data_IF_010780386278
#
_entry.id   IF_010780386278
#
_cell.length_a   1.000
_cell.length_b   1.000
_cell.length_c   1.000
_cell.angle_alpha   90.00
_cell.angle_beta   90.00
_cell.angle_gamma   90.00
#
_symmetry.space_group_name_H-M   'P 1'
#
loop_
_entity.id
_entity.type
_entity.pdbx_description
1 polymer ?
#
# COMPACT_ATOMS: atom_id res chain seq x y z
N UNK A 1 41.24 4.88 14.49
CA UNK A 1 41.49 3.20 14.35
C UNK A 1 39.98 3.40 14.68
N UNK A 2 38.94 3.13 14.23
CA UNK A 2 37.32 2.39 14.22
C UNK A 2 37.22 1.69 13.86
N UNK A 3 36.84 0.09 14.64
CA UNK A 3 36.31 -0.64 14.50
C UNK A 3 35.43 -1.05 13.42
N UNK A 4 35.40 -0.63 12.03
CA UNK A 4 34.05 -1.13 11.57
C UNK A 4 33.85 -2.68 11.84
N UNK A 5 32.52 -2.84 12.93
CA UNK A 5 32.13 -4.14 13.31
C UNK A 5 31.28 -4.36 12.02
N UNK A 6 32.04 -4.98 10.68
CA UNK A 6 31.09 -5.70 9.96
C UNK A 6 29.80 -5.67 10.34
N UNK A 7 28.54 -5.16 9.78
CA UNK A 7 26.90 -5.49 10.40
C UNK A 7 26.83 -7.02 10.52
N UNK A 8 26.12 -7.52 10.79
CA UNK A 8 26.09 -9.03 11.34
C UNK A 8 24.91 -9.26 9.35
N UNK A 9 24.40 -8.48 9.02
CA UNK A 9 23.42 -8.32 7.54
C UNK A 9 24.71 -8.29 6.82
N UNK A 10 25.22 -7.46 6.68
CA UNK A 10 26.42 -7.37 5.76
C UNK A 10 27.38 -8.66 5.59
N UNK A 11 27.43 -9.51 6.32
CA UNK A 11 28.07 -10.77 6.15
C UNK A 11 27.68 -11.27 6.18
N UNK A 12 26.14 -11.40 6.57
CA UNK A 12 25.11 -12.52 5.57
C UNK A 12 24.76 -12.16 4.04
N UNK A 13 24.77 -10.96 3.43
CA UNK A 13 24.68 -10.67 2.35
C UNK A 13 25.93 -11.29 1.49
N UNK A 14 27.39 -11.02 2.09
CA UNK A 14 28.79 -11.52 1.83
C UNK A 14 28.50 -12.90 1.75
N UNK A 15 28.30 -13.84 2.40
CA UNK A 15 27.90 -15.32 2.64
C UNK A 15 27.33 -15.89 1.45
N UNK A 16 25.83 -14.68 1.12
CA UNK A 16 24.92 -15.08 -0.14
C UNK A 16 25.84 -14.72 -1.34
N UNK A 17 26.98 -14.12 -1.50
CA UNK A 17 28.24 -14.11 -2.60
C UNK A 17 27.44 -12.61 -3.32
N UNK A 18 26.16 -11.89 -2.56
CA UNK A 18 26.69 -10.32 -2.67
C UNK A 18 27.27 -9.18 -2.32
N UNK A 19 28.00 -8.24 -2.77
CA UNK A 19 28.30 -6.86 -2.92
C UNK A 19 27.10 -6.42 -2.06
N UNK A 20 27.06 -5.60 -1.13
CA UNK A 20 26.34 -4.40 -0.73
C UNK A 20 26.73 -3.27 -1.37
N UNK A 21 26.01 -2.87 -2.61
CA UNK A 21 25.87 -2.31 -3.48
C UNK A 21 25.38 -1.01 -3.05
N UNK A 22 24.17 -0.70 -1.99
CA UNK A 22 23.37 0.08 -1.73
C UNK A 22 23.63 0.53 -0.55
N UNK A 23 23.94 2.04 -0.27
CA UNK A 23 24.12 2.21 1.00
C UNK A 23 22.78 2.63 1.37
N UNK A 24 22.33 2.76 2.97
CA UNK A 24 21.44 2.39 4.04
C UNK A 24 20.93 3.55 4.01
N UNK A 25 19.75 3.96 3.33
CA UNK A 25 19.50 5.54 3.75
C UNK A 25 18.24 5.67 4.31
N UNK A 26 17.62 4.47 4.69
CA UNK A 26 16.33 4.71 5.72
C UNK A 26 16.88 3.77 6.96
N UNK A 27 16.65 4.67 8.18
CA UNK A 27 16.28 4.48 9.23
C UNK A 27 15.24 2.87 9.50
N UNK A 28 15.63 2.57 10.82
CA UNK A 28 14.27 1.57 10.75
C UNK A 28 12.67 2.36 11.09
N UNK A 29 12.87 3.52 11.78
CA UNK A 29 11.67 4.35 11.74
C UNK A 29 11.20 4.09 10.35
N UNK A 30 11.92 5.15 9.28
CA UNK A 30 11.59 5.40 7.82
C UNK A 30 11.32 4.23 7.01
N UNK A 31 11.81 3.36 7.62
CA UNK A 31 11.68 1.79 7.03
C UNK A 31 10.07 1.47 7.20
N UNK A 32 9.66 1.35 8.75
CA UNK A 32 8.07 0.74 9.09
C UNK A 32 7.02 1.78 8.36
N UNK A 33 7.51 3.23 8.19
CA UNK A 33 6.59 4.12 7.46
C UNK A 33 6.60 3.99 6.73
N UNK A 34 7.63 3.57 5.77
CA UNK A 34 7.39 3.12 4.35
C UNK A 34 6.51 2.05 4.05
N UNK A 35 6.70 1.00 5.15
CA UNK A 35 5.81 -0.06 5.22
C UNK A 35 4.12 0.00 5.40
N UNK A 36 4.30 0.93 6.40
CA UNK A 36 2.66 2.05 6.23
C UNK A 36 2.06 2.37 5.41
N UNK A 37 3.45 3.45 4.52
CA UNK A 37 2.87 4.15 3.37
C UNK A 37 2.07 3.27 2.35
N UNK A 38 2.95 2.09 1.78
CA UNK A 38 2.66 1.20 0.76
C UNK A 38 1.13 0.83 1.37
N UNK A 39 0.75 0.27 2.73
CA UNK A 39 -0.66 -0.01 3.41
C UNK A 39 -1.35 1.04 3.36
N UNK A 40 -2.01 2.41 2.84
CA UNK A 40 -2.85 2.64 3.09
C UNK A 40 -4.34 2.58 3.23
N UNK A 41 -4.55 3.03 4.41
CA UNK A 41 -5.97 1.78 5.03
C UNK A 41 -6.80 2.82 4.53
N UNK A 42 -6.23 4.91 4.67
CA UNK A 42 -7.78 5.68 3.90
C UNK A 42 -8.18 5.60 2.71
N UNK A 43 -7.21 5.78 2.23
CA UNK A 43 -7.37 4.88 0.45
C UNK A 43 -8.25 3.85 0.10
N UNK A 44 -7.79 3.24 0.65
CA UNK A 44 -8.63 1.39 0.52
C UNK A 44 -9.98 1.72 0.99
N UNK A 45 -10.19 2.07 2.34
CA UNK A 45 -11.24 2.10 3.02
C UNK A 45 -12.42 3.10 2.21
N UNK A 46 -12.14 4.17 1.99
CA UNK A 46 -13.16 5.11 1.75
C UNK A 46 -13.49 5.05 -0.10
N UNK A 47 -12.67 4.63 -0.91
CA UNK A 47 -12.95 4.08 -2.42
C UNK A 47 -14.21 2.92 -1.95
N UNK A 48 -14.10 1.60 -1.51
CA UNK A 48 -14.69 0.36 -1.06
C UNK A 48 -16.12 0.09 -0.23
N UNK A 49 -15.49 1.24 1.17
CA UNK A 49 -16.52 1.77 1.58
C UNK A 49 -18.75 1.08 0.99
N UNK A 50 -18.68 1.91 0.09
CA UNK A 50 -20.08 1.99 -0.04
C UNK A 50 -19.99 0.63 -1.24
N UNK A 51 -18.92 -0.03 -2.18
CA UNK A 51 -18.92 -1.00 -2.58
C UNK A 51 -19.10 -2.23 -1.50
N UNK A 52 -18.38 -2.63 -0.20
CA UNK A 52 -19.08 -3.36 0.81
C UNK A 52 -20.29 -3.37 1.53
N UNK A 53 -20.45 -1.89 2.10
CA UNK A 53 -21.67 -1.55 2.51
C UNK A 53 -22.93 -2.42 1.40
N UNK A 54 -23.01 -2.24 0.39
CA UNK A 54 -24.25 -2.36 -0.53
C UNK A 54 -23.91 -3.98 -0.95
N UNK A 55 -22.88 -4.81 -0.80
CA UNK A 55 -22.74 -5.85 -1.03
C UNK A 55 -22.69 -7.34 -0.14
N UNK A 56 -22.24 -6.47 1.14
CA UNK A 56 -22.13 -7.45 2.35
C UNK A 56 -22.59 -6.76 3.26
N UNK A 57 -23.41 -5.60 4.03
CA UNK A 57 -23.72 -4.87 4.72
C UNK A 57 -22.80 -4.75 5.86
N UNK A 58 -23.23 -4.33 6.79
CA UNK A 58 -22.21 -3.86 8.10
C UNK A 58 -21.29 -5.66 8.77
N UNK A 59 -22.64 -5.96 8.56
CA UNK A 59 -21.96 -7.43 9.51
C UNK A 59 -20.34 -7.84 8.79
N UNK A 60 -20.38 -7.92 7.08
CA UNK A 60 -19.31 -8.49 6.65
C UNK A 60 -18.45 -7.70 6.67
N UNK A 61 -18.46 -5.96 6.56
CA UNK A 61 -17.44 -4.93 7.29
C UNK A 61 -16.65 -4.99 8.43
N UNK A 62 -17.18 -5.77 9.24
CA UNK A 62 -17.19 -5.88 10.64
C UNK A 62 -16.07 -7.22 10.64
N UNK A 63 -17.22 -8.45 10.87
CA UNK A 63 -16.31 -9.69 10.69
C UNK A 63 -15.62 -10.34 9.54
N UNK A 64 -16.12 -9.67 8.44
CA UNK A 64 -15.61 -10.02 7.46
C UNK A 64 -13.53 -9.57 7.22
N UNK A 65 -13.21 -8.37 7.42
CA UNK A 65 -11.98 -7.66 7.99
C UNK A 65 -11.34 -8.40 9.28
N UNK A 66 -11.71 -8.88 10.38
CA UNK A 66 -11.25 -9.51 11.31
C UNK A 66 -10.74 -11.10 10.66
N UNK A 67 -11.70 -11.38 9.91
CA UNK A 67 -11.73 -12.92 9.37
C UNK A 67 -10.38 -12.80 8.29
N UNK A 68 -10.47 -12.02 7.25
CA UNK A 68 -9.30 -11.62 6.35
C UNK A 68 -7.92 -10.83 6.78
N UNK A 69 -8.00 -10.33 8.00
CA UNK A 69 -6.92 -10.05 8.91
C UNK A 69 -6.04 -11.42 9.64
N UNK A 70 -7.08 -11.63 9.85
CA UNK A 70 -6.13 -13.47 10.92
C UNK A 70 -5.33 -14.26 9.29
N UNK A 71 -6.16 -14.48 8.18
CA UNK A 71 -5.38 -15.45 7.24
C UNK A 71 -4.92 -14.52 6.65
N UNK A 72 -4.59 -13.40 6.62
CA UNK A 72 -3.15 -12.62 6.12
C UNK A 72 -2.07 -12.56 6.79
N UNK A 73 -2.18 -12.82 8.37
CA UNK A 73 -0.62 -12.60 9.42
C UNK A 73 -0.27 -14.04 8.97
N UNK A 74 -0.77 -15.42 8.28
CA UNK A 74 -0.35 -16.21 8.46
C UNK A 74 0.80 -16.43 7.31
N UNK A 75 0.20 -15.47 5.97
CA UNK A 75 0.85 -15.30 5.02
C UNK A 75 2.29 -14.28 4.91
N UNK A 76 1.87 -13.31 6.53
CA UNK A 76 2.58 -12.44 6.44
C UNK A 76 3.82 -13.19 7.25
N UNK A 77 3.67 -13.86 8.33
CA UNK A 77 4.34 -15.15 8.72
C UNK A 77 5.66 -15.97 8.33
N UNK A 78 4.88 -16.38 6.93
CA UNK A 78 5.73 -17.21 5.74
C UNK A 78 6.50 -16.27 5.07
N UNK A 79 6.57 -15.15 4.87
CA UNK A 79 7.17 -14.03 4.49
C UNK A 79 8.03 -13.47 4.97
N UNK A 80 7.48 -13.31 6.24
CA UNK A 80 8.65 -12.96 7.42
C UNK A 80 10.16 -13.99 7.70
N UNK A 81 9.38 -15.31 7.73
CA UNK A 81 10.81 -16.31 7.77
C UNK A 81 11.59 -15.99 6.74
N UNK A 82 10.92 -16.26 5.37
CA UNK A 82 11.97 -15.95 4.16
C UNK A 82 12.84 -14.78 4.29
N UNK A 83 11.89 -13.88 4.45
CA UNK A 83 12.73 -12.38 4.64
C UNK A 83 14.24 -12.73 5.39
N UNK A 84 13.84 -13.03 6.60
CA UNK A 84 15.33 -13.28 7.94
C UNK A 84 16.15 -14.13 7.16
N UNK A 85 16.09 -15.25 6.64
CA UNK A 85 16.57 -16.08 5.36
C UNK A 85 17.26 -15.54 4.92
N UNK A 86 16.74 -14.95 4.33
CA UNK A 86 17.23 -14.37 2.63
C UNK A 86 16.88 -12.76 2.88
N UNK A 87 17.83 -11.75 3.04
CA UNK A 87 17.51 -10.44 3.53
C UNK A 87 18.27 -9.67 1.94
N UNK A 88 17.54 -9.87 0.87
CA UNK A 88 18.14 -9.64 -0.46
C UNK A 88 17.13 -8.46 -1.27
N UNK A 89 17.72 -7.52 -2.05
CA UNK A 89 17.04 -6.69 -2.58
C UNK A 89 15.95 -6.46 -3.56
N UNK A 90 16.25 -7.55 -4.23
CA UNK A 90 15.27 -8.40 -5.20
C UNK A 90 14.19 -9.82 -4.84
N UNK A 91 14.17 -9.48 -3.25
CA UNK A 91 13.45 -10.57 -2.77
C UNK A 91 12.47 -11.39 -3.34
N UNK A 92 11.07 -11.17 -4.04
CA UNK A 92 10.43 -12.21 -5.02
C UNK A 92 10.87 -12.86 -5.81
N UNK A 93 11.41 -12.67 -6.87
CA UNK A 93 12.08 -13.41 -8.05
C UNK A 93 13.47 -14.49 -7.69
N UNK A 94 14.06 -13.54 -6.55
CA UNK A 94 15.02 -14.43 -6.07
C UNK A 94 14.65 -15.48 -4.84
N UNK A 95 13.36 -15.48 -4.37
CA UNK A 95 13.03 -16.13 -2.90
C UNK A 95 12.40 -17.37 -3.95
N UNK A 96 11.96 -17.36 -5.13
CA UNK A 96 10.88 -18.01 -5.56
C UNK A 96 12.49 -19.10 -6.26
N UNK A 97 13.39 -18.91 -7.11
CA UNK A 97 14.36 -19.17 -7.66
C UNK A 97 15.37 -20.08 -6.82
N UNK A 98 15.42 -19.89 -5.13
CA UNK A 98 15.85 -20.23 -4.19
C UNK A 98 15.06 -21.42 -4.04
N UNK A 99 13.78 -21.55 -3.48
CA UNK A 99 12.92 -22.45 -3.83
C UNK A 99 12.24 -23.40 -4.18
N UNK A 100 12.61 -22.93 -5.67
CA UNK A 100 12.00 -24.28 -6.46
C UNK A 100 13.49 -25.08 -6.95
N UNK A 101 13.09 -26.33 -7.17
CA UNK A 101 14.43 -27.16 -8.20
C UNK A 101 14.66 -26.76 -9.46
N UNK A 102 16.06 -26.95 -9.26
CA UNK A 102 17.31 -26.12 -10.22
C UNK A 102 16.69 -26.52 -11.72
N UNK A 103 15.53 -27.39 -12.06
CA UNK A 103 15.11 -27.48 -13.50
C UNK A 103 14.34 -26.37 -13.84
N UNK A 104 13.34 -25.44 -12.47
CA UNK A 104 12.50 -24.85 -13.40
C UNK A 104 12.56 -23.53 -12.53
N UNK A 105 13.80 -23.37 -11.83
CA UNK A 105 14.08 -22.32 -11.26
C UNK A 105 14.32 -20.58 -12.42
N UNK A 106 14.72 -20.84 -13.32
CA UNK A 106 14.79 -19.58 -14.23
C UNK A 106 13.31 -19.23 -14.45
N UNK A 107 12.46 -20.28 -14.99
CA UNK A 107 11.26 -19.88 -15.41
C UNK A 107 10.12 -19.43 -14.42
N UNK A 108 10.38 -20.68 -13.27
CA UNK A 108 9.36 -19.47 -12.32
C UNK A 108 9.91 -18.56 -11.95
N UNK A 109 11.34 -18.00 -11.19
CA UNK A 109 11.39 -16.59 -11.24
C UNK A 109 11.52 -15.33 -12.35
N UNK A 110 11.29 -15.85 -13.24
CA UNK A 110 10.88 -15.55 -14.81
C UNK A 110 9.52 -14.80 -14.72
N UNK A 111 8.44 -15.71 -14.67
CA UNK A 111 7.04 -15.53 -14.11
C UNK A 111 6.35 -14.75 -12.92
N UNK A 112 7.07 -14.79 -11.82
CA UNK A 112 6.87 -14.28 -10.40
C UNK A 112 7.55 -13.04 -10.74
N UNK A 113 8.82 -12.81 -11.80
CA UNK A 113 9.09 -10.96 -11.84
C UNK A 113 8.26 -10.55 -12.70
N UNK A 114 7.57 -11.04 -14.06
CA UNK A 114 6.74 -10.52 -14.26
C UNK A 114 5.18 -10.02 -14.32
N UNK A 115 4.76 -11.25 -12.92
CA UNK A 115 3.64 -10.84 -12.83
C UNK A 115 3.50 -10.22 -11.26
N UNK A 116 5.09 -9.72 -10.49
CA UNK A 116 4.89 -8.53 -9.63
C UNK A 116 5.23 -7.34 -10.62
N UNK A 117 6.03 -7.04 -11.81
CA UNK A 117 5.97 -6.03 -12.95
C UNK A 117 4.48 -5.13 -12.89
N UNK A 118 3.15 -6.64 -13.10
CA UNK A 118 1.96 -6.29 -13.46
C UNK A 118 1.35 -5.63 -12.72
N UNK A 119 1.47 -6.68 -11.18
CA UNK A 119 0.79 -6.11 -10.62
C UNK A 119 0.97 -4.96 -9.98
N UNK A 120 2.50 -4.62 -9.88
CA UNK A 120 2.86 -3.15 -9.82
C UNK A 120 2.09 -1.97 -10.81
N UNK A 121 2.05 -2.20 -11.88
CA UNK A 121 1.84 -1.16 -13.02
C UNK A 121 -0.18 -0.95 -12.23
N UNK A 122 -0.93 -2.04 -12.28
CA UNK A 122 -2.18 -2.56 -11.98
C UNK A 122 -2.58 -1.52 -10.82
N UNK A 123 -1.50 -1.38 -9.62
CA UNK A 123 -1.91 -1.06 -8.26
C UNK A 123 -1.81 -0.01 -8.89
N UNK A 124 -0.91 1.17 -9.26
CA UNK A 124 -0.79 2.59 -9.81
C UNK A 124 -1.86 2.89 -10.49
N UNK A 125 -2.39 2.13 -11.24
CA UNK A 125 -3.18 2.46 -12.23
C UNK A 125 -4.55 2.65 -11.56
N UNK A 126 -4.74 1.33 -10.70
CA UNK A 126 -6.20 1.74 -9.98
C UNK A 126 -6.10 3.10 -8.89
N UNK A 127 -5.02 2.86 -8.30
CA UNK A 127 -5.20 4.02 -7.17
C UNK A 127 -5.17 5.43 -8.14
N UNK A 128 -4.55 5.59 -8.82
CA UNK A 128 -4.18 7.38 -9.30
C UNK A 128 -5.92 7.28 -9.69
N UNK A 129 -6.39 6.19 -10.53
CA UNK A 129 -7.86 6.27 -11.50
C UNK A 129 -9.07 6.43 -9.68
N UNK A 130 -8.69 6.11 -8.86
CA UNK A 130 -9.42 6.46 -7.25
C UNK A 130 -9.48 7.57 -7.12
N UNK A 131 -8.11 7.99 -7.04
CA UNK A 131 -8.01 9.35 -6.80
C UNK A 131 -8.76 10.42 -8.02
N UNK A 132 -8.52 10.13 -8.96
CA UNK A 132 -9.11 10.86 -9.82
C UNK A 132 -10.50 10.97 -10.00
N UNK A 133 -11.13 9.83 -9.24
CA UNK A 133 -12.69 9.95 -9.35
C UNK A 133 -12.96 10.80 -8.13
N UNK A 134 -12.44 10.19 -7.22
CA UNK A 134 -12.55 11.29 -5.61
C UNK A 134 -12.12 12.83 -6.41
N UNK A 135 -11.16 13.04 -7.03
CA UNK A 135 -10.97 15.01 -7.29
C UNK A 135 -11.89 15.73 -8.28
N UNK A 136 -12.47 14.53 -9.22
CA UNK A 136 -13.58 15.12 -9.86
C UNK A 136 -15.03 15.02 -8.90
N UNK A 137 -15.45 14.23 -7.99
CA UNK A 137 -15.97 14.29 -7.20
C UNK A 137 -16.20 15.48 -6.08
N UNK A 138 -14.81 15.78 -5.42
CA UNK A 138 -15.13 17.23 -4.88
C UNK A 138 -14.96 18.71 -5.58
N UNK A 139 -14.80 18.64 -6.66
CA UNK A 139 -14.75 19.62 -7.92
C UNK A 139 -16.33 19.35 -7.88
N UNK A 140 -16.93 18.86 -8.29
CA UNK A 140 -18.58 18.57 -8.81
C UNK A 140 -19.18 18.62 -7.14
N UNK A 141 -18.39 18.48 -6.06
CA UNK A 141 -19.62 18.80 -4.85
C UNK A 141 -19.38 20.74 -4.71
N UNK A 142 -17.94 20.88 -5.11
CA UNK A 142 -18.10 22.58 -4.98
C UNK A 142 -18.58 23.43 -6.06
N UNK A 143 -19.34 22.78 -6.71
CA UNK A 143 -19.91 23.47 -7.82
C UNK A 143 -21.43 23.37 -7.81
N UNK A 144 -21.56 22.78 -6.44
CA UNK A 144 -23.10 22.38 -6.19
C UNK A 144 -23.47 21.42 -7.06
N UNK A 145 -23.08 20.37 -7.54
CA UNK A 145 -23.56 19.38 -8.50
C UNK A 145 -23.77 20.02 -9.69
N UNK A 146 -23.44 21.03 -10.34
CA UNK A 146 -23.70 21.43 -11.48
C UNK A 146 -22.93 20.75 -12.57
N UNK A 147 -21.64 20.76 -12.38
CA UNK A 147 -21.30 19.88 -13.45
C UNK A 147 -21.07 18.41 -12.55
N UNK A 148 -21.13 17.51 -13.66
CA UNK A 148 -21.30 15.91 -13.57
C UNK A 148 -19.84 15.93 -14.72
N UNK A 149 -19.35 14.66 -13.76
CA UNK A 149 -17.90 14.41 -14.54
C UNK A 149 -17.82 13.28 -15.68
N UNK A 150 -17.66 13.76 -16.69
CA UNK A 150 -18.08 12.86 -17.69
C UNK A 150 -16.87 11.60 -17.93
N UNK A 151 -16.38 10.55 -18.73
CA UNK A 151 -15.62 10.17 -18.88
C UNK A 151 -14.23 10.39 -18.96
N UNK A 152 -14.29 11.18 -20.29
CA UNK A 152 -13.23 12.18 -20.70
C UNK A 152 -12.23 12.82 -19.40
N UNK A 153 -13.23 13.38 -18.78
CA UNK A 153 -12.49 14.72 -17.26
C UNK A 153 -12.00 13.34 -16.37
N UNK A 154 -12.25 12.46 -16.57
CA UNK A 154 -11.53 11.48 -15.24
C UNK A 154 -10.42 10.71 -15.78
N UNK A 155 -10.16 10.27 -17.04
CA UNK A 155 -8.81 10.64 -17.61
C UNK A 155 -8.30 11.53 -18.21
N UNK A 156 -8.59 12.82 -18.19
CA UNK A 156 -7.53 13.68 -17.78
C UNK A 156 -6.96 14.48 -16.76
N UNK A 157 -7.72 14.06 -15.99
CA UNK A 157 -7.31 14.14 -14.09
C UNK A 157 -6.65 13.08 -13.97
N UNK A 158 -6.65 11.88 -14.55
CA UNK A 158 -6.04 10.51 -14.41
C UNK A 158 -4.42 10.99 -15.17
N UNK A 159 -4.61 11.19 -16.08
CA UNK A 159 -3.39 11.37 -17.30
C UNK A 159 -2.39 12.61 -16.16
N UNK A 160 -2.84 13.67 -15.78
CA UNK A 160 -2.33 14.41 -15.19
C UNK A 160 -1.80 14.35 -13.54
N UNK A 161 -2.46 13.21 -13.04
CA UNK A 161 -1.98 12.78 -11.56
C UNK A 161 -0.46 11.81 -12.06
N UNK A 162 -0.64 10.35 -12.96
CA UNK A 162 0.12 10.13 -13.57
C UNK A 162 1.79 10.32 -14.07
N UNK A 163 1.34 11.54 -14.78
CA UNK A 163 2.67 12.50 -14.90
C UNK A 163 3.27 12.93 -13.74
N UNK A 164 2.76 13.55 -12.92
CA UNK A 164 2.90 14.32 -11.78
C UNK A 164 3.77 13.08 -10.70
N UNK A 165 3.51 12.20 -10.52
CA UNK A 165 4.06 10.90 -9.55
C UNK A 165 5.08 10.30 -10.22
N UNK A 166 4.96 10.22 -11.93
CA UNK A 166 6.25 9.99 -12.45
C UNK A 166 7.68 11.36 -12.34
N UNK A 167 7.00 12.23 -12.52
CA UNK A 167 8.09 13.73 -12.19
C UNK A 167 8.40 13.09 -11.09
N UNK A 168 7.52 13.37 -9.61
CA UNK A 168 8.29 13.02 -8.31
C UNK A 168 9.04 11.79 -8.09
N UNK A 169 8.57 10.77 -8.67
CA UNK A 169 9.97 9.25 -9.13
C UNK A 169 11.08 9.74 -9.68
N UNK A 170 11.41 10.88 -10.27
CA UNK A 170 12.13 11.21 -11.50
C UNK A 170 12.95 12.20 -10.16
N UNK A 171 12.72 12.83 -9.05
CA UNK A 171 13.25 13.47 -8.36
C UNK A 171 14.16 11.96 -7.22
N UNK A 172 15.14 13.38 -6.52
CA UNK A 172 16.31 12.64 -5.79
C UNK A 172 15.48 11.32 -4.73
N UNK A 173 16.45 10.79 -4.25
CA UNK A 173 15.96 9.75 -2.71
C UNK A 173 15.70 10.57 -1.75
N UNK A 174 16.53 12.07 -1.42
CA UNK A 174 16.42 12.51 -0.34
C UNK A 174 15.00 12.78 -0.49
N UNK A 175 14.37 13.64 -1.39
CA UNK A 175 12.95 13.95 -1.66
C UNK A 175 11.87 12.88 -1.30
N UNK A 176 12.50 12.22 -1.91
CA UNK A 176 11.00 10.84 -1.67
C UNK A 176 11.10 9.76 -0.22
N UNK A 177 12.46 9.91 0.52
CA UNK A 177 12.35 10.09 1.76
C UNK A 177 11.65 10.51 3.06
N UNK A 178 11.49 12.51 2.31
CA UNK A 178 11.26 13.23 3.51
C UNK A 178 9.21 13.03 2.88
N UNK A 179 9.08 12.68 1.68
CA UNK A 179 7.67 12.93 1.64
C UNK A 179 7.16 11.19 1.96
N UNK A 180 7.84 10.41 1.89
CA UNK A 180 7.86 8.48 2.76
C UNK A 180 7.21 9.29 3.74
N UNK A 181 8.36 10.02 5.22
CA UNK A 181 8.16 10.50 6.48
C UNK A 181 7.21 11.50 6.46
N UNK A 182 6.34 12.31 5.67
CA UNK A 182 5.08 13.01 6.04
C UNK A 182 3.88 12.38 5.55
N UNK A 183 3.95 11.64 4.65
CA UNK A 183 2.88 10.22 4.13
C UNK A 183 2.72 9.63 5.62
N UNK A 184 3.97 9.06 6.28
CA UNK A 184 3.87 7.86 7.58
C UNK A 184 2.55 8.75 8.73
N UNK A 185 2.84 10.19 8.51
CA UNK A 185 2.10 10.69 9.87
C UNK A 185 0.78 10.95 9.00
N UNK A 186 0.37 11.11 7.86
CA UNK A 186 -0.35 11.89 7.30
C UNK A 186 -1.42 10.13 7.35
N UNK A 187 -0.98 9.28 7.26
CA UNK A 187 -1.99 7.80 7.46
C UNK A 187 -2.02 7.29 9.14
N UNK A 188 -1.45 7.75 10.08
CA UNK A 188 -1.71 7.62 11.44
C UNK A 188 -2.90 8.46 11.44
N UNK A 189 -2.87 10.13 11.46
CA UNK A 189 -3.60 10.95 11.35
C UNK A 189 -4.89 11.18 10.80
N UNK A 190 -5.15 10.92 9.45
CA UNK A 190 -6.34 11.34 9.08
C UNK A 190 -7.40 10.13 9.23
N UNK A 191 -7.29 8.55 9.25
CA UNK A 191 -7.90 7.76 9.55
C UNK A 191 -9.04 8.29 10.92
N UNK A 192 -8.15 9.25 12.14
CA UNK A 192 -8.56 9.44 13.78
C UNK A 192 -9.17 10.95 13.08
N UNK A 193 -8.55 11.53 12.41
CA UNK A 193 -9.49 12.70 12.32
C UNK A 193 -11.00 12.26 11.12
N UNK A 194 -10.62 11.61 9.95
CA UNK A 194 -12.33 11.21 9.46
C UNK A 194 -13.13 10.65 10.69
N UNK A 195 -12.67 9.66 11.53
CA UNK A 195 -13.55 8.85 12.18
C UNK A 195 -14.23 10.03 13.44
N UNK A 196 -13.32 10.89 13.68
CA UNK A 196 -13.57 11.83 14.45
C UNK A 196 -14.80 13.28 13.87
N UNK A 197 -14.51 13.60 12.83
CA UNK A 197 -15.29 14.16 11.76
C UNK A 197 -16.50 13.85 11.75
N UNK A 198 -16.65 12.62 11.25
CA UNK A 198 -17.46 11.76 10.86
C UNK A 198 -18.55 11.62 12.57
N UNK A 199 -17.74 11.08 13.57
CA UNK A 199 -18.65 10.84 14.98
C UNK A 199 -19.30 12.77 15.21
N UNK A 200 -18.51 13.99 14.87
CA UNK A 200 -19.01 14.58 15.14
C UNK A 200 -20.16 15.53 14.29
N UNK A 201 -20.55 14.82 13.00
CA UNK A 201 -21.38 15.85 11.65
C UNK A 201 -22.30 14.59 12.37
N UNK A 202 -22.24 13.30 12.61
CA UNK A 202 -23.61 12.39 12.74
C UNK A 202 -24.43 13.06 12.89
N UNK A 203 -25.34 13.34 12.85
CA UNK A 203 -26.75 13.63 13.07
C UNK A 203 -27.71 12.57 14.15
N UNK A 204 -27.98 13.23 15.18
CA UNK A 204 -28.49 12.05 16.26
C UNK A 204 -29.75 11.07 15.76
N UNK A 205 -29.14 9.76 16.09
CA UNK A 205 -29.82 8.59 15.40
C UNK A 205 -28.67 7.70 15.26
N UNK A 206 -28.19 7.39 16.08
CA UNK A 206 -27.20 5.76 15.72
C UNK A 206 -27.76 4.46 14.86
N UNK A 207 -27.23 3.97 14.23
CA UNK A 207 -27.64 2.60 13.68
C UNK A 207 -27.85 1.79 14.80
N UNK A 208 -28.67 1.05 15.49
CA UNK A 208 -28.51 0.14 16.93
C UNK A 208 -27.49 -0.99 16.53
N UNK A 209 -27.13 -1.74 17.59
CA UNK A 209 -25.85 -2.13 17.83
C UNK A 209 -26.64 -3.59 17.00
N UNK A 210 -27.25 -4.09 17.12
CA UNK A 210 -27.83 -5.42 16.05
C UNK A 210 -27.94 -4.91 14.56
N UNK A 211 -28.21 -3.78 14.19
CA UNK A 211 -27.79 -3.53 12.78
C UNK A 211 -26.82 -3.92 12.49
N UNK A 212 -25.61 -2.77 12.97
CA UNK A 212 -24.20 -3.15 13.17
C UNK A 212 -23.72 -4.30 13.03
N UNK A 213 -24.18 -5.17 14.26
CA UNK A 213 -23.30 -6.68 13.59
C UNK A 213 -24.08 -7.98 13.52
N UNK A 214 -25.45 -7.55 13.19
CA UNK A 214 -26.46 -8.77 12.24
C UNK A 214 -26.65 -8.18 11.37
N UNK A 215 -26.80 -7.69 10.50
CA UNK A 215 -27.57 -6.93 9.08
C UNK A 215 -26.72 -7.27 7.83
N UNK A 216 -27.43 -7.96 7.15
CA UNK A 216 -26.55 -8.28 5.76
C UNK A 216 -27.06 -6.84 4.83
#
# INVERSE_FOLDING_TARGET
MILNTIDSDTLRLQSLGYKQELRRGFTRLTNYGMSLSVISITSGFTSLFSYGMTTGGPVVMIWGWIVVCFFTLFVGFGMAEICSAYPTSGALYYWTGILVPQRHKALASWFTGWFNLIGQFAIIATIDFGLSMLIASVISLSLNLQWSPEPYHIILIHLVIIISHGICNSLGIHFLSWLTYISTWWQLLAPIIVSLALLISAKPGHQSLKFVFTEF
#
